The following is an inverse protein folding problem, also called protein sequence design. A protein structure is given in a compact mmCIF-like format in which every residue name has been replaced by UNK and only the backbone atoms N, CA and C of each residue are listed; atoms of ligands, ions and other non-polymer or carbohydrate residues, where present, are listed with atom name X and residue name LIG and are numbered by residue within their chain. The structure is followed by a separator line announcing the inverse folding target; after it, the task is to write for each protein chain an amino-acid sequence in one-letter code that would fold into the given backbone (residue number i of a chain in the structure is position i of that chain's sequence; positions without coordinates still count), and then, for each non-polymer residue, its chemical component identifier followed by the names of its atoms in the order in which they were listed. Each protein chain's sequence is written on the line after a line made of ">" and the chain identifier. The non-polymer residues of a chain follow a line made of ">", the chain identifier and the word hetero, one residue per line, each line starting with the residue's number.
data_IF_026304863034
#
_entry.id   IF_026304863034
#
_cell.length_a   1.000
_cell.length_b   1.000
_cell.length_c   1.000
_cell.angle_alpha   90.00
_cell.angle_beta   90.00
_cell.angle_gamma   90.00
#
_symmetry.space_group_name_H-M   'P 1'
#
loop_
_entity.id
_entity.type
_entity.pdbx_description
1 polymer ?
#
# COMPACT_ATOMS: atom_id res chain seq x y z
N UNK A 1 -38.11 53.53 -23.20
CA UNK A 1 -37.47 54.23 -24.94
C UNK A 1 -36.27 54.60 -24.43
N UNK A 2 -35.54 54.38 -25.13
CA UNK A 2 -33.86 55.00 -25.16
C UNK A 2 -32.83 54.39 -24.25
N UNK A 3 -31.92 53.50 -24.22
CA UNK A 3 -30.78 53.57 -25.39
C UNK A 3 -29.87 52.67 -25.40
N UNK A 4 -29.61 51.64 -26.31
CA UNK A 4 -28.29 50.89 -26.10
C UNK A 4 -27.40 51.91 -26.27
N UNK A 5 -26.37 51.55 -26.19
CA UNK A 5 -24.70 51.16 -27.47
C UNK A 5 -23.72 50.30 -26.99
N UNK A 6 -23.49 49.31 -27.69
CA UNK A 6 -22.23 49.10 -28.05
C UNK A 6 -21.53 48.23 -27.03
N UNK A 7 -21.13 46.89 -27.35
CA UNK A 7 -20.62 45.69 -28.30
C UNK A 7 -18.90 46.48 -28.45
N UNK A 8 -18.18 46.17 -27.97
CA UNK A 8 -16.75 46.17 -28.29
C UNK A 8 -16.22 45.06 -28.96
N UNK A 9 -15.72 44.01 -30.00
CA UNK A 9 -15.79 42.85 -30.16
C UNK A 9 -13.64 43.46 -29.82
N UNK A 10 -12.85 42.77 -29.29
CA UNK A 10 -11.73 42.39 -29.44
C UNK A 10 -11.08 41.57 -30.48
N UNK A 11 -10.61 41.56 -31.21
CA UNK A 11 -10.24 40.45 -32.05
C UNK A 11 -8.50 40.36 -31.32
N UNK A 12 -8.37 38.70 -31.27
CA UNK A 12 -6.92 38.23 -31.06
C UNK A 12 -6.60 37.79 -32.04
N UNK A 13 -5.73 37.89 -32.70
CA UNK A 13 -4.95 38.13 -34.20
C UNK A 13 -4.15 36.53 -33.67
N UNK A 14 -4.24 35.25 -34.01
CA UNK A 14 -3.34 34.38 -33.99
C UNK A 14 -2.11 34.62 -34.96
N UNK A 15 -0.48 34.38 -34.02
CA UNK A 15 0.49 34.26 -34.92
C UNK A 15 1.00 33.10 -34.81
N UNK A 16 0.65 32.32 -35.70
CA UNK A 16 1.13 31.37 -36.25
C UNK A 16 2.74 31.20 -36.91
N UNK A 17 4.16 31.94 -35.84
CA UNK A 17 5.36 31.54 -37.10
C UNK A 17 5.91 30.14 -37.09
N UNK A 18 6.05 30.26 -38.63
CA UNK A 18 6.06 28.65 -38.74
C UNK A 18 8.37 29.07 -38.78
N UNK A 19 8.61 28.07 -38.36
CA UNK A 19 10.34 28.19 -38.47
C UNK A 19 10.27 26.25 -39.50
N UNK A 20 10.81 26.98 -40.70
CA UNK A 20 11.20 25.70 -41.64
C UNK A 20 12.83 25.24 -41.42
N UNK A 21 13.19 24.03 -41.40
CA UNK A 21 14.12 22.84 -41.76
C UNK A 21 15.37 23.40 -41.72
N UNK A 22 16.36 22.44 -41.03
CA UNK A 22 17.53 21.71 -41.46
C UNK A 22 18.04 20.72 -41.10
N UNK A 23 18.74 19.56 -41.73
CA UNK A 23 18.69 18.13 -41.10
C UNK A 23 20.13 17.93 -40.84
N UNK A 24 19.96 16.97 -39.87
CA UNK A 24 21.30 16.61 -39.66
C UNK A 24 20.87 14.63 -39.02
N UNK A 25 20.83 13.83 -40.20
CA UNK A 25 20.32 12.35 -39.80
C UNK A 25 21.91 11.91 -39.82
N UNK A 26 21.76 11.72 -38.49
CA UNK A 26 23.37 10.65 -37.92
C UNK A 26 22.73 9.34 -37.69
N UNK A 27 22.78 8.06 -37.91
CA UNK A 27 22.42 6.99 -37.35
C UNK A 27 23.53 6.15 -36.38
N UNK A 28 22.97 5.87 -35.39
CA UNK A 28 23.73 5.25 -34.36
C UNK A 28 23.09 3.96 -33.59
N UNK A 29 24.23 2.90 -33.45
CA UNK A 29 22.96 1.37 -33.01
C UNK A 29 22.64 1.91 -31.62
N UNK A 30 21.72 0.80 -31.29
CA UNK A 30 21.57 1.05 -29.82
C UNK A 30 22.14 0.49 -28.34
N UNK A 31 22.46 1.61 -28.06
CA UNK A 31 23.25 1.60 -26.70
C UNK A 31 22.22 1.17 -25.49
N UNK A 32 22.41 0.09 -24.37
CA UNK A 32 21.60 -0.16 -23.59
C UNK A 32 21.32 1.13 -22.78
N UNK A 33 19.93 1.20 -22.53
CA UNK A 33 19.21 1.92 -21.44
C UNK A 33 20.14 1.63 -20.37
N UNK A 34 20.73 2.45 -19.71
CA UNK A 34 21.36 2.46 -18.30
C UNK A 34 20.49 3.42 -17.50
N UNK A 35 19.32 3.00 -16.87
CA UNK A 35 18.41 4.32 -16.22
C UNK A 35 18.54 4.78 -15.44
N UNK A 36 19.58 6.20 -16.05
CA UNK A 36 19.78 7.30 -15.29
C UNK A 36 18.55 7.64 -14.23
N UNK A 37 19.26 7.64 -13.04
CA UNK A 37 18.72 8.00 -11.90
C UNK A 37 18.86 9.88 -12.24
N UNK A 38 17.31 10.01 -12.28
CA UNK A 38 17.09 11.62 -12.34
C UNK A 38 17.52 12.44 -10.85
N UNK A 39 18.46 13.26 -10.67
CA UNK A 39 18.88 14.21 -9.62
C UNK A 39 17.46 15.06 -9.71
N UNK A 40 16.14 14.25 -8.54
CA UNK A 40 15.25 15.57 -8.27
C UNK A 40 15.99 16.77 -7.93
N UNK A 41 15.94 17.97 -8.76
CA UNK A 41 16.13 18.72 -8.53
C UNK A 41 15.79 19.49 -6.86
N UNK A 42 16.54 19.81 -6.30
CA UNK A 42 16.26 20.50 -5.07
C UNK A 42 15.36 21.36 -4.43
N UNK A 43 15.16 22.15 -5.57
CA UNK A 43 14.27 22.90 -5.20
C UNK A 43 12.52 22.28 -5.52
N UNK A 44 12.10 21.05 -6.29
CA UNK A 44 11.31 20.49 -6.43
C UNK A 44 10.89 19.56 -5.53
N UNK A 45 11.36 19.63 -4.32
CA UNK A 45 11.13 18.74 -3.35
C UNK A 45 9.67 19.24 -2.56
N UNK A 46 8.26 18.76 -3.31
CA UNK A 46 7.18 18.91 -2.68
C UNK A 46 6.47 17.63 -2.87
N UNK A 47 5.56 17.53 -1.85
CA UNK A 47 4.19 16.41 -1.74
C UNK A 47 3.41 16.89 -3.12
N UNK A 48 3.04 15.93 -3.70
CA UNK A 48 1.80 16.25 -5.28
C UNK A 48 0.50 15.29 -4.63
N UNK A 49 0.86 14.55 -3.43
CA UNK A 49 -0.73 14.10 -3.32
C UNK A 49 -0.91 14.80 -1.33
N UNK A 50 -1.88 15.38 -1.09
CA UNK A 50 -2.47 16.15 -0.45
C UNK A 50 -2.41 15.63 1.27
N UNK A 51 -2.67 14.36 1.20
CA UNK A 51 -3.23 13.25 1.69
C UNK A 51 -1.95 12.73 2.29
N UNK A 52 -0.73 12.80 2.01
CA UNK A 52 0.72 11.84 2.45
C UNK A 52 1.08 11.39 3.69
N UNK A 53 0.45 12.75 4.47
CA UNK A 53 0.07 12.67 6.27
C UNK A 53 -0.71 11.46 6.30
N UNK A 54 -1.64 11.39 6.05
CA UNK A 54 -2.84 10.24 6.59
C UNK A 54 -2.47 8.78 6.14
N UNK A 55 -1.89 8.94 5.06
CA UNK A 55 -1.00 7.54 5.01
C UNK A 55 0.08 7.01 6.01
N UNK A 56 0.19 7.83 6.77
CA UNK A 56 1.48 7.52 7.69
C UNK A 56 3.21 7.35 7.21
N UNK A 57 3.70 7.08 8.24
CA UNK A 57 5.48 6.59 7.76
C UNK A 57 5.51 5.21 6.85
N UNK A 58 4.38 4.54 7.20
CA UNK A 58 4.39 2.93 6.84
C UNK A 58 3.71 2.89 4.74
N UNK A 59 3.46 4.58 4.57
CA UNK A 59 3.29 5.07 2.82
C UNK A 59 4.36 4.69 2.68
N UNK A 60 5.60 5.24 3.43
CA UNK A 60 7.19 6.00 2.33
C UNK A 60 7.85 4.33 2.44
N UNK A 61 7.39 3.25 2.62
CA UNK A 61 8.26 1.64 2.46
C UNK A 61 7.10 1.43 1.47
N UNK A 62 7.86 -0.32 1.12
CA UNK A 62 7.19 -1.76 1.09
C UNK A 62 6.76 -1.75 -0.32
N UNK A 63 5.32 -2.18 -1.05
CA UNK A 63 5.55 -1.74 -1.97
C UNK A 63 4.54 -0.45 -2.49
N UNK A 64 4.72 0.93 -1.30
CA UNK A 64 4.04 2.29 -1.90
C UNK A 64 5.18 2.90 -1.93
N UNK A 65 6.31 2.53 -1.89
CA UNK A 65 7.38 3.07 -1.82
C UNK A 65 7.58 3.74 -3.65
N UNK A 66 7.32 3.26 -4.61
CA UNK A 66 7.06 3.77 -6.15
C UNK A 66 6.24 4.75 -6.22
N UNK A 67 4.78 4.76 -5.42
CA UNK A 67 3.97 6.13 -5.65
C UNK A 67 4.59 7.10 -4.50
N UNK A 68 5.13 6.95 -3.32
CA UNK A 68 5.76 7.74 -2.36
C UNK A 68 6.44 8.25 -2.82
N UNK A 69 7.54 8.03 -3.31
CA UNK A 69 8.64 8.81 -4.31
C UNK A 69 8.50 9.47 -5.10
N UNK A 70 6.73 9.24 -6.09
CA UNK A 70 6.27 9.92 -7.11
C UNK A 70 5.50 11.17 -6.46
N UNK A 71 4.77 11.32 -5.33
CA UNK A 71 3.69 11.56 -5.14
C UNK A 71 3.83 12.14 -3.21
N UNK A 72 4.55 12.00 -2.50
CA UNK A 72 4.63 11.77 -0.99
C UNK A 72 6.43 12.47 -0.54
N UNK A 73 7.09 12.50 -1.66
CA UNK A 73 8.78 12.65 -1.89
C UNK A 73 9.42 13.29 -0.66
N UNK A 74 8.38 14.59 -0.24
CA UNK A 74 9.14 15.65 0.89
C UNK A 74 8.24 14.79 1.96
N UNK A 75 7.26 14.34 2.32
CA UNK A 75 6.84 13.51 3.80
C UNK A 75 7.77 12.86 3.61
N UNK A 76 7.66 11.77 3.03
CA UNK A 76 8.93 10.46 2.86
C UNK A 76 10.30 10.67 3.17
N UNK A 77 10.49 11.97 3.54
CA UNK A 77 12.06 11.79 2.92
C UNK A 77 12.74 11.59 2.19
N UNK A 78 12.50 11.32 0.55
CA UNK A 78 13.02 11.17 -0.47
C UNK A 78 13.79 11.87 -0.99
N UNK A 79 13.53 13.25 -0.60
CA UNK A 79 14.50 14.98 -0.74
C UNK A 79 14.15 15.46 0.35
N UNK A 80 15.01 16.08 0.36
CA UNK A 80 15.35 17.49 1.34
C UNK A 80 14.53 18.98 0.75
N UNK A 81 13.62 19.11 1.17
CA UNK A 81 13.01 20.45 0.76
C UNK A 81 13.82 21.73 1.45
N UNK A 82 14.63 23.20 0.78
CA UNK A 82 15.06 23.70 1.50
C UNK A 82 14.80 24.07 2.63
N UNK A 83 13.81 24.66 2.73
CA UNK A 83 12.61 25.12 4.10
C UNK A 83 12.29 24.70 5.13
N UNK A 84 12.64 22.59 5.32
CA UNK A 84 12.79 22.02 5.85
C UNK A 84 13.92 22.06 6.67
N UNK A 85 15.21 22.48 6.24
CA UNK A 85 16.71 22.57 6.76
C UNK A 85 16.23 23.56 7.93
N UNK A 86 15.56 24.69 7.53
CA UNK A 86 15.24 26.35 8.67
C UNK A 86 14.30 25.79 9.54
N UNK A 87 13.30 24.85 9.15
CA UNK A 87 12.02 24.98 9.92
C UNK A 87 12.50 24.83 11.55
N UNK A 88 11.84 26.23 12.26
CA UNK A 88 12.50 26.36 13.68
C UNK A 88 11.70 25.15 14.53
N UNK A 89 11.68 25.27 15.25
CA UNK A 89 11.36 24.10 16.16
C UNK A 89 10.31 24.15 17.25
N UNK A 90 8.59 24.63 16.94
CA UNK A 90 7.91 24.99 18.31
C UNK A 90 6.74 24.15 18.23
N UNK A 91 6.17 24.32 19.39
CA UNK A 91 4.67 23.96 19.77
C UNK A 91 3.83 25.48 17.85
N UNK A 92 2.47 24.66 17.32
CA UNK A 92 1.98 25.55 16.42
C UNK A 92 1.11 26.09 17.69
N UNK A 93 0.77 25.58 18.49
CA UNK A 93 -0.58 25.98 20.13
C UNK A 93 -0.10 26.16 21.35
N UNK A 94 -0.17 27.00 22.03
CA UNK A 94 0.21 26.91 23.30
C UNK A 94 -0.08 26.29 24.25
N UNK A 95 -0.80 25.40 23.88
CA UNK A 95 -1.64 24.22 25.22
C UNK A 95 -1.32 22.93 25.37
N UNK A 96 -0.14 22.46 24.57
CA UNK A 96 0.35 20.84 24.50
C UNK A 96 0.27 20.52 25.73
N UNK A 97 0.40 20.83 26.49
CA UNK A 97 0.87 20.33 27.99
C UNK A 97 -0.88 20.06 28.63
N UNK A 98 -1.71 20.84 28.13
CA UNK A 98 -2.89 20.54 29.14
C UNK A 98 -3.80 19.28 27.90
N UNK A 99 -3.21 18.49 26.99
CA UNK A 99 -4.04 17.54 26.55
C UNK A 99 -3.85 16.27 27.49
N UNK A 100 -4.11 15.23 27.25
CA UNK A 100 -3.75 13.82 27.41
C UNK A 100 -1.96 13.74 27.60
N UNK A 101 -1.77 12.92 28.91
CA UNK A 101 -0.39 12.74 29.00
C UNK A 101 -0.08 11.66 28.14
N UNK A 102 -1.09 11.00 27.42
CA UNK A 102 -0.26 9.47 26.07
C UNK A 102 -0.61 10.47 24.67
N UNK A 103 -0.78 12.24 24.30
CA UNK A 103 -0.03 12.80 23.28
C UNK A 103 0.47 12.50 22.12
N UNK A 104 1.97 12.12 22.78
CA UNK A 104 3.04 12.25 22.19
C UNK A 104 3.33 10.89 21.95
N UNK A 105 2.43 9.89 22.37
CA UNK A 105 2.53 8.52 22.57
C UNK A 105 1.84 7.43 21.69
N UNK A 106 0.43 7.96 22.14
CA UNK A 106 -0.81 7.83 21.08
C UNK A 106 -0.54 7.68 19.52
N UNK A 107 -0.70 6.58 18.75
CA UNK A 107 -0.84 6.48 17.39
C UNK A 107 -1.64 7.42 16.74
N UNK A 108 -3.13 7.74 17.48
CA UNK A 108 -3.96 8.38 17.25
C UNK A 108 -4.20 9.57 16.50
N UNK A 109 -2.89 9.90 17.49
CA UNK A 109 -2.75 11.55 17.96
C UNK A 109 -1.32 12.05 16.97
N UNK A 110 -0.57 10.58 16.60
CA UNK A 110 0.59 11.13 15.90
C UNK A 110 0.49 11.93 15.16
N UNK A 111 -0.61 12.09 14.07
CA UNK A 111 -0.58 14.08 12.88
C UNK A 111 -0.75 15.14 14.25
N UNK A 112 -1.53 15.00 14.84
CA UNK A 112 -1.96 16.30 15.77
C UNK A 112 -0.69 16.64 16.20
N UNK A 113 0.01 15.75 17.34
CA UNK A 113 1.41 16.22 17.62
C UNK A 113 2.31 16.37 16.86
N UNK A 114 2.39 15.95 15.30
CA UNK A 114 3.31 16.10 14.44
C UNK A 114 3.02 18.14 13.74
N UNK A 115 1.96 18.37 14.14
CA UNK A 115 1.65 19.81 13.36
C UNK A 115 1.73 20.65 14.50
N UNK A 116 1.41 20.37 15.95
CA UNK A 116 0.75 21.41 16.54
C UNK A 116 1.63 21.29 18.10
N UNK A 117 2.20 19.52 17.99
CA UNK A 117 3.01 19.58 19.39
C UNK A 117 4.66 19.14 19.61
N UNK A 118 4.90 20.11 18.16
CA UNK A 118 6.19 19.26 17.98
C UNK A 118 7.25 19.55 19.23
N UNK A 119 7.80 20.73 19.77
CA UNK A 119 8.33 21.21 20.90
C UNK A 119 8.35 20.19 21.81
N UNK A 120 7.02 20.33 22.40
CA UNK A 120 6.33 19.69 23.55
C UNK A 120 6.59 18.03 23.59
N UNK A 121 6.44 17.44 22.55
CA UNK A 121 6.56 15.86 21.77
C UNK A 121 8.13 15.72 21.46
N UNK A 122 8.87 16.36 21.45
CA UNK A 122 10.46 16.15 20.95
C UNK A 122 10.51 15.91 19.25
N UNK A 123 9.26 15.60 19.04
CA UNK A 123 9.47 15.92 17.33
C UNK A 123 10.24 16.88 16.72
N UNK A 124 11.09 17.88 17.04
CA UNK A 124 11.65 18.84 15.96
C UNK A 124 12.19 17.98 15.03
N UNK A 125 13.15 16.83 15.51
CA UNK A 125 13.92 16.13 14.38
C UNK A 125 12.82 15.03 13.75
N UNK A 126 11.65 15.04 13.03
CA UNK A 126 11.06 13.98 12.94
C UNK A 126 10.57 14.75 11.81
N UNK A 127 11.58 15.53 10.99
CA UNK A 127 11.61 16.05 9.60
C UNK A 127 11.42 14.72 8.52
N UNK A 128 11.15 15.59 7.61
CA UNK A 128 11.07 14.54 6.75
C UNK A 128 11.78 13.41 6.64
N UNK A 129 10.57 12.10 6.78
CA UNK A 129 11.23 11.09 7.58
C UNK A 129 12.73 10.44 6.53
N UNK A 130 14.05 10.66 7.04
CA UNK A 130 14.57 10.15 6.35
C UNK A 130 13.96 8.35 6.60
N UNK A 131 14.20 8.35 4.91
CA UNK A 131 14.14 6.47 4.70
C UNK A 131 15.16 5.80 5.68
N UNK A 132 15.30 5.27 6.27
CA UNK A 132 15.91 4.43 7.19
C UNK A 132 16.96 3.68 6.67
N UNK A 133 18.14 4.12 6.49
CA UNK A 133 19.67 3.50 5.93
C UNK A 133 19.89 2.64 7.36
N UNK A 134 19.07 1.52 7.60
CA UNK A 134 19.42 0.81 8.62
C UNK A 134 19.92 1.08 10.21
N UNK A 135 19.88 0.60 11.16
CA UNK A 135 19.92 0.68 12.53
C UNK A 135 19.77 1.74 13.45
N UNK A 136 18.96 1.90 14.02
CA UNK A 136 19.30 1.69 15.46
C UNK A 136 17.66 1.86 16.03
N UNK A 137 17.77 0.80 16.57
CA UNK A 137 16.58 0.50 17.67
C UNK A 137 16.82 1.08 18.57
N UNK A 138 15.71 1.99 19.22
CA UNK A 138 15.96 2.24 20.59
C UNK A 138 14.19 1.98 21.31
N UNK A 139 14.84 1.17 22.73
CA UNK A 139 14.01 0.57 23.19
C UNK A 139 12.75 1.08 23.76
N UNK A 140 11.52 0.62 23.80
CA UNK A 140 10.38 1.11 24.81
C UNK A 140 10.49 -0.56 25.28
N UNK A 141 10.14 -0.77 26.26
CA UNK A 141 9.59 -2.06 27.04
C UNK A 141 8.41 -1.29 27.30
N UNK A 142 7.62 -3.27 27.07
CA UNK A 142 6.85 -3.31 28.57
C UNK A 142 7.05 -4.23 29.03
N UNK A 143 6.90 -4.31 30.55
CA UNK A 143 6.97 -5.62 31.48
C UNK A 143 6.82 -7.37 30.71
N UNK A 144 7.72 -7.66 31.08
CA UNK A 144 7.73 -9.13 31.42
C UNK A 144 6.41 -10.15 30.84
N UNK A 145 6.84 -11.37 30.37
CA UNK A 145 7.60 -12.49 31.10
C UNK A 145 7.42 -13.59 29.53
N UNK A 146 8.85 -14.40 29.44
CA UNK A 146 9.38 -15.43 29.28
C UNK A 146 10.83 -15.38 28.31
N UNK A 147 11.55 -15.29 28.25
CA UNK A 147 13.12 -15.48 27.59
C UNK A 147 13.51 -16.73 27.35
N UNK A 148 12.53 -17.45 27.35
CA UNK A 148 12.61 -18.86 26.39
C UNK A 148 11.59 -18.78 25.52
N UNK A 149 12.23 -18.80 24.33
CA UNK A 149 11.77 -19.44 23.16
C UNK A 149 11.73 -18.58 21.36
N UNK A 150 12.81 -19.52 20.90
CA UNK A 150 12.48 -19.29 19.52
C UNK A 150 11.04 -19.11 18.61
N UNK A 151 10.24 -19.03 19.10
CA UNK A 151 8.83 -18.93 19.00
C UNK A 151 8.27 -17.98 18.27
N UNK A 152 8.18 -18.21 17.10
CA UNK A 152 7.48 -17.32 16.29
C UNK A 152 6.09 -16.95 16.97
N UNK A 153 5.87 -15.69 17.28
CA UNK A 153 4.06 -15.33 18.06
C UNK A 153 4.14 -13.83 17.76
N UNK A 154 2.80 -13.54 18.38
CA UNK A 154 2.30 -12.16 18.15
C UNK A 154 3.10 -11.03 18.82
N UNK A 155 3.40 -9.73 18.28
CA UNK A 155 3.95 -8.69 19.23
C UNK A 155 3.37 -7.75 20.06
N UNK A 156 2.14 -7.81 19.10
CA UNK A 156 1.59 -6.68 19.76
C UNK A 156 -0.57 -7.12 20.10
N UNK A 157 -0.96 -7.18 21.18
CA UNK A 157 -2.29 -7.60 21.32
C UNK A 157 -3.66 -7.49 20.62
N UNK A 158 -3.28 -6.76 19.45
CA UNK A 158 -4.41 -6.39 18.68
C UNK A 158 -4.35 -7.07 17.34
N UNK A 159 -3.52 -7.96 17.30
CA UNK A 159 -3.47 -8.89 16.40
C UNK A 159 -4.29 -9.41 15.37
N UNK A 160 -5.31 -10.13 16.36
CA UNK A 160 -6.69 -10.93 16.52
C UNK A 160 -7.64 -10.03 15.94
N UNK A 161 -8.20 -8.88 16.01
CA UNK A 161 -8.57 -7.34 16.06
C UNK A 161 -8.28 -7.21 14.88
N UNK A 162 -7.14 -7.05 13.99
CA UNK A 162 -7.04 -6.98 12.42
C UNK A 162 -8.19 -7.85 11.70
N UNK A 163 -8.24 -7.18 10.59
CA UNK A 163 -8.68 -7.78 8.97
C UNK A 163 -7.92 -8.68 8.49
N UNK A 164 -8.09 -9.80 8.09
CA UNK A 164 -7.54 -10.87 7.65
C UNK A 164 -6.62 -10.30 6.40
N UNK A 165 -7.30 -9.30 5.51
CA UNK A 165 -6.64 -8.40 4.28
C UNK A 165 -5.15 -7.74 5.09
N UNK A 166 -4.91 -7.28 5.88
CA UNK A 166 -3.52 -6.84 6.44
C UNK A 166 -2.81 -8.32 6.74
N UNK A 167 -2.81 -9.58 6.66
CA UNK A 167 -2.28 -10.13 6.51
C UNK A 167 -1.50 -10.45 5.18
N UNK A 168 -2.04 -9.57 3.85
CA UNK A 168 -1.51 -9.59 2.70
C UNK A 168 -1.20 -8.13 2.37
N UNK A 169 -0.47 -7.98 0.99
CA UNK A 169 -0.22 -6.82 0.33
C UNK A 169 0.43 -5.69 1.18
N UNK A 170 0.03 -5.05 0.99
CA UNK A 170 0.30 -3.22 1.74
C UNK A 170 0.71 -3.45 3.50
N UNK A 171 0.35 -4.24 4.04
CA UNK A 171 0.46 -4.71 5.41
C UNK A 171 1.36 -6.05 5.97
N UNK A 172 1.46 -6.55 4.92
CA UNK A 172 1.79 -7.78 4.90
C UNK A 172 3.32 -7.69 5.86
N UNK A 173 4.34 -6.79 5.26
CA UNK A 173 5.66 -6.32 5.82
C UNK A 173 5.59 -6.42 7.40
N UNK A 174 4.60 -5.25 7.87
CA UNK A 174 4.44 -4.63 9.15
C UNK A 174 3.81 -6.28 10.34
N UNK A 175 2.65 -6.81 9.46
CA UNK A 175 2.54 -8.32 9.80
C UNK A 175 2.86 -9.42 9.99
N UNK A 176 4.28 -9.70 9.15
CA UNK A 176 5.55 -10.80 9.51
C UNK A 176 6.41 -10.24 10.78
N UNK A 177 6.62 -8.99 10.78
CA UNK A 177 7.10 -8.34 12.43
C UNK A 177 6.10 -8.48 13.63
N UNK A 178 4.99 -7.87 13.51
CA UNK A 178 4.09 -7.86 14.95
C UNK A 178 2.74 -8.97 14.90
N UNK A 179 2.54 -9.33 13.81
CA UNK A 179 1.45 -10.62 14.19
C UNK A 179 1.70 -12.20 12.91
N UNK A 180 3.25 -12.63 13.31
CA UNK A 180 3.45 -13.24 12.51
C UNK A 180 2.70 -14.84 12.35
N UNK A 181 2.60 -15.00 13.75
CA UNK A 181 1.82 -16.25 14.87
C UNK A 181 -0.15 -16.21 13.79
N UNK A 182 -0.95 -14.62 14.13
CA UNK A 182 -1.92 -14.98 14.08
C UNK A 182 -1.86 -15.19 12.09
N UNK A 183 -1.07 -14.21 11.04
CA UNK A 183 -1.09 -14.06 10.23
C UNK A 183 -0.32 -15.96 9.64
N UNK A 184 -0.31 -16.41 10.18
CA UNK A 184 0.10 -17.67 9.63
C UNK A 184 1.19 -17.72 8.68
N UNK A 185 1.95 -16.85 9.29
CA UNK A 185 3.83 -16.40 8.71
C UNK A 185 4.71 -17.63 9.54
N UNK A 186 4.39 -17.96 10.21
CA UNK A 186 4.78 -19.39 11.73
C UNK A 186 4.70 -20.53 11.18
N UNK A 187 5.86 -21.38 11.58
CA UNK A 187 5.53 -22.53 11.18
C UNK A 187 4.85 -23.15 11.70
N UNK A 188 4.61 -23.23 13.39
CA UNK A 188 3.87 -23.39 13.93
C UNK A 188 2.57 -22.29 14.08
N UNK A 189 1.48 -22.98 13.99
CA UNK A 189 -0.07 -22.38 13.85
C UNK A 189 -0.85 -22.52 14.86
N UNK A 190 -1.57 -21.68 14.46
CA UNK A 190 -2.83 -21.25 16.18
C UNK A 190 -3.55 -22.88 16.11
N UNK A 191 -3.58 -23.03 17.38
CA UNK A 191 -4.79 -23.73 17.30
C UNK A 191 -6.17 -23.30 17.08
N UNK A 192 -7.35 -24.44 16.81
CA UNK A 192 -8.33 -24.38 16.03
C UNK A 192 -9.13 -25.11 17.66
N UNK A 193 -9.22 -23.97 18.68
CA UNK A 193 -9.77 -24.43 19.83
C UNK A 193 -10.53 -22.83 20.30
N UNK A 194 -11.48 -23.28 21.21
CA UNK A 194 -12.60 -21.83 21.79
C UNK A 194 -11.28 -21.61 23.13
N UNK A 195 -10.78 -20.32 23.50
CA UNK A 195 -10.34 -19.76 24.58
C UNK A 195 -11.57 -19.95 26.03
N UNK A 196 -12.65 -19.33 25.18
CA UNK A 196 -13.60 -19.32 26.17
C UNK A 196 -14.67 -20.21 26.16
N UNK A 197 -14.83 -21.01 27.46
CA UNK A 197 -15.78 -22.28 27.32
C UNK A 197 -17.31 -22.31 27.47
N UNK A 198 -18.04 -20.72 26.77
CA UNK A 198 -19.12 -20.68 26.82
C UNK A 198 -19.59 -20.11 25.21
N UNK A 199 -18.45 -20.08 24.64
CA UNK A 199 -18.85 -19.71 23.20
C UNK A 199 -20.23 -20.16 22.48
N UNK A 200 -20.88 -21.19 22.48
CA UNK A 200 -22.11 -21.92 22.36
C UNK A 200 -23.49 -20.76 23.39
N UNK A 201 -22.76 -19.94 23.65
CA UNK A 201 -23.85 -19.30 24.80
C UNK A 201 -24.08 -18.08 23.63
N UNK A 202 -23.45 -17.45 23.09
CA UNK A 202 -23.28 -16.08 22.24
C UNK A 202 -24.20 -16.00 21.09
N UNK A 203 -25.30 -15.23 20.68
CA UNK A 203 -26.03 -15.90 19.08
C UNK A 203 -24.44 -15.87 18.80
N UNK A 204 -25.39 -16.63 17.37
CA UNK A 204 -24.63 -17.04 15.96
C UNK A 204 -23.67 -15.64 15.53
N UNK A 205 -24.83 -14.23 15.49
CA UNK A 205 -24.17 -13.27 15.22
C UNK A 205 -23.03 -12.70 15.52
N UNK A 206 -22.47 -13.57 16.34
CA UNK A 206 -20.78 -13.04 17.31
C UNK A 206 -19.80 -13.15 16.17
N UNK A 207 -20.21 -14.08 15.27
CA UNK A 207 -19.57 -15.31 14.27
C UNK A 207 -19.38 -14.33 13.17
N UNK A 208 -20.23 -13.38 12.77
CA UNK A 208 -20.71 -12.45 11.50
C UNK A 208 -20.00 -11.11 12.09
N UNK A 209 -20.26 -10.91 12.63
CA UNK A 209 -20.54 -9.20 12.68
C UNK A 209 -18.78 -8.83 12.82
N UNK A 210 -18.93 -8.01 11.69
CA UNK A 210 -17.01 -7.07 11.73
C UNK A 210 -16.84 -6.35 13.22
N UNK A 211 -17.88 -6.30 13.48
CA UNK A 211 -17.54 -5.94 15.24
C UNK A 211 -16.56 -6.44 15.87
N UNK A 212 -17.34 -7.84 16.18
CA UNK A 212 -16.87 -8.68 17.01
C UNK A 212 -16.10 -10.05 16.63
N UNK A 213 -15.52 -9.70 14.87
CA UNK A 213 -14.72 -10.37 14.33
C UNK A 213 -13.54 -10.80 14.93
N UNK A 214 -12.73 -9.54 15.67
CA UNK A 214 -11.62 -9.82 16.31
C UNK A 214 -11.61 -10.51 17.72
N UNK A 215 -13.15 -10.48 18.37
CA UNK A 215 -13.09 -10.95 19.14
C UNK A 215 -13.12 -12.45 19.38
N UNK A 216 -14.27 -12.79 18.77
CA UNK A 216 -14.58 -13.99 18.05
C UNK A 216 -13.19 -14.76 17.58
N UNK A 217 -12.33 -14.48 16.81
CA UNK A 217 -11.31 -14.86 16.14
C UNK A 217 -10.05 -15.30 17.37
N UNK A 218 -10.28 -14.64 18.55
CA UNK A 218 -9.11 -14.47 19.45
C UNK A 218 -9.86 -15.35 20.81
N UNK A 219 -11.57 -15.75 20.44
CA UNK A 219 -11.56 -16.40 21.47
C UNK A 219 -12.76 -17.68 21.15
N UNK A 220 -13.35 -17.49 20.47
CA UNK A 220 -14.24 -18.67 19.93
C UNK A 220 -14.26 -18.90 18.28
N UNK A 221 -12.73 -18.75 18.48
CA UNK A 221 -12.41 -19.34 16.86
C UNK A 221 -13.22 -20.98 16.43
N UNK A 222 -13.39 -22.01 17.20
CA UNK A 222 -13.47 -23.14 17.06
C UNK A 222 -15.14 -23.55 16.83
N UNK A 223 -16.31 -22.40 17.61
CA UNK A 223 -17.16 -22.32 17.62
C UNK A 223 -17.88 -21.81 16.40
N UNK A 224 -17.14 -20.63 16.19
CA UNK A 224 -17.48 -19.10 15.06
C UNK A 224 -16.80 -19.75 13.76
N UNK A 225 -16.24 -21.36 13.83
CA UNK A 225 -15.68 -21.42 12.37
C UNK A 225 -14.57 -20.75 12.05
N UNK A 226 -13.53 -20.19 12.76
CA UNK A 226 -12.31 -19.09 12.01
C UNK A 226 -11.27 -19.20 12.40
N UNK A 227 -10.99 -21.12 12.39
CA UNK A 227 -9.53 -21.42 12.56
C UNK A 227 -9.28 -21.38 11.20
N UNK A 228 -9.52 -21.08 10.01
CA UNK A 228 -9.08 -21.15 8.89
C UNK A 228 -7.68 -19.73 8.97
N UNK A 229 -6.74 -19.82 8.80
CA UNK A 229 -5.53 -18.99 8.56
C UNK A 229 -6.10 -17.86 6.85
N UNK A 230 -5.99 -16.54 7.35
CA UNK A 230 -5.55 -15.99 6.60
C UNK A 230 -5.09 -16.73 5.03
N UNK A 231 -5.90 -16.56 3.80
CA UNK A 231 -5.15 -16.63 2.40
C UNK A 231 -5.55 -15.72 1.62
N UNK A 232 -4.48 -15.40 0.95
CA UNK A 232 -4.42 -14.28 -0.16
C UNK A 232 -5.45 -15.09 -1.41
N UNK A 233 -7.08 -14.31 -1.45
CA UNK A 233 -7.44 -14.28 -2.62
C UNK A 233 -7.41 -13.87 -3.44
N UNK A 234 -6.90 -14.36 -4.67
CA UNK A 234 -6.73 -13.93 -5.77
C UNK A 234 -7.68 -13.56 -6.16
N UNK A 235 -8.35 -12.08 -6.42
CA UNK A 235 -10.08 -11.35 -7.30
C UNK A 235 -9.74 -11.21 -8.25
N UNK A 236 -9.49 -12.13 -8.85
CA UNK A 236 -9.36 -12.33 -10.55
C UNK A 236 -10.34 -11.49 -11.07
N UNK A 237 -10.95 -10.10 -10.82
CA UNK A 237 -11.73 -9.12 -11.32
C UNK A 237 -10.88 -8.20 -12.39
N UNK A 238 -10.40 -9.41 -13.58
CA UNK A 238 -9.96 -8.79 -14.85
C UNK A 238 -11.30 -7.65 -15.17
N UNK A 239 -10.71 -5.72 -15.52
CA UNK A 239 -11.47 -5.54 -15.80
C UNK A 239 -12.78 -5.59 -17.04
N UNK A 240 -13.42 -5.51 -17.57
CA UNK A 240 -14.63 -6.04 -18.36
C UNK A 240 -13.54 -5.68 -19.80
N UNK A 241 -13.14 -6.41 -20.35
CA UNK A 241 -12.59 -6.00 -21.78
C UNK A 241 -13.59 -5.76 -22.66
N UNK A 242 -13.68 -4.91 -23.34
CA UNK A 242 -14.38 -4.41 -24.53
C UNK A 242 -13.76 -5.29 -25.91
N UNK A 243 -14.29 -6.56 -25.81
CA UNK A 243 -14.80 -6.92 -27.02
C UNK A 243 -14.96 -8.65 -27.49
N UNK A 244 -16.95 -8.66 -27.15
CA UNK A 244 -17.02 -9.78 -27.51
C UNK A 244 -16.45 -10.08 -29.20
N UNK A 245 -16.57 -11.75 -29.01
CA UNK A 245 -15.99 -12.45 -30.46
C UNK A 245 -16.26 -13.62 -29.87
N UNK A 246 -18.00 -13.78 -30.16
CA UNK A 246 -18.45 -15.16 -29.57
C UNK A 246 -17.51 -16.71 -30.64
N UNK A 247 -17.31 -17.32 -29.77
CA UNK A 247 -17.01 -18.70 -30.42
C UNK A 247 -18.13 -19.41 -29.06
N UNK A 248 -19.02 -19.97 -29.76
CA UNK A 248 -19.65 -20.85 -29.25
C UNK A 248 -19.27 -22.49 -29.27
N UNK A 249 -19.14 -22.74 -27.99
CA UNK A 249 -18.58 -24.05 -28.04
C UNK A 249 -19.49 -25.04 -27.04
N UNK A 250 -20.84 -25.73 -27.52
CA UNK A 250 -21.72 -27.00 -26.84
C UNK A 250 -20.54 -27.81 -26.39
N UNK A 251 -21.17 -28.02 -24.60
CA UNK A 251 -20.84 -29.00 -23.96
C UNK A 251 -21.30 -29.97 -24.73
N UNK A 252 -19.80 -31.46 -24.50
CA UNK A 252 -20.64 -32.88 -24.38
C UNK A 252 -19.53 -34.00 -23.67
N UNK A 253 -19.81 -34.01 -22.17
CA UNK A 253 -19.57 -35.30 -21.39
C UNK A 253 -18.26 -35.98 -22.16
N UNK A 254 -17.63 -36.20 -20.88
CA UNK A 254 -16.55 -37.69 -20.29
C UNK A 254 -15.42 -37.72 -20.76
N UNK A 255 -15.11 -38.44 -20.31
CA UNK A 255 -13.95 -39.57 -20.77
C UNK A 255 -11.91 -39.15 -21.32
N UNK A 256 -11.09 -39.13 -20.39
CA UNK A 256 -9.83 -39.84 -20.85
C UNK A 256 -9.53 -39.75 -22.06
N UNK A 257 -8.07 -39.20 -22.48
CA UNK A 257 -7.29 -39.52 -23.07
C UNK A 257 -5.92 -38.59 -23.57
N UNK A 258 -5.07 -39.61 -23.81
CA UNK A 258 -3.79 -39.04 -24.05
C UNK A 258 -3.44 -38.00 -24.90
N UNK A 259 -2.61 -37.31 -24.70
CA UNK A 259 -1.81 -36.17 -25.60
C UNK A 259 -0.92 -37.40 -26.65
N UNK A 260 -1.17 -37.41 -27.88
CA UNK A 260 0.04 -37.41 -29.48
C UNK A 260 -0.94 -37.43 -30.80
N UNK A 261 -0.20 -36.55 -31.52
CA UNK A 261 0.16 -36.22 -32.60
C UNK A 261 -1.47 -35.91 -33.67
N UNK A 262 -1.36 -34.96 -34.57
CA UNK A 262 -1.10 -34.77 -36.00
C UNK A 262 -1.41 -33.78 -36.94
N UNK A 263 0.09 -33.56 -37.06
CA UNK A 263 0.40 -32.26 -38.55
C UNK A 263 -0.76 -32.78 -39.69
N UNK A 264 -1.05 -31.63 -39.85
CA UNK A 264 -1.91 -31.21 -41.40
C UNK A 264 -0.57 -31.10 -42.39
N UNK A 265 -0.74 -31.95 -43.74
CA UNK A 265 0.24 -32.43 -44.80
C UNK A 265 0.69 -30.88 -45.66
N UNK A 266 1.55 -30.86 -46.04
CA UNK A 266 0.89 -30.05 -47.73
C UNK A 266 1.72 -31.15 -48.58
N UNK A 267 0.97 -31.78 -49.62
CA UNK A 267 1.10 -31.27 -51.23
C UNK A 267 2.45 -32.12 -51.37
N UNK A 268 2.72 -33.21 -52.61
CA UNK A 268 2.27 -33.18 -53.51
C UNK A 268 2.48 -34.21 -54.38
N UNK A 269 1.91 -34.49 -55.88
CA UNK A 269 1.76 -35.43 -56.92
C UNK A 269 2.56 -35.67 -57.45
N UNK A 270 3.30 -37.01 -57.69
CA UNK A 270 2.92 -37.66 -59.05
C UNK A 270 3.78 -38.63 -59.20
N UNK A 271 3.30 -39.74 -60.65
CA UNK A 271 3.67 -41.09 -60.63
C UNK A 271 4.23 -41.26 -61.43
N UNK A 272 5.10 -42.63 -61.68
CA UNK A 272 5.77 -43.49 -62.75
C UNK A 272 7.23 -44.53 -62.05
N UNK A 273 6.77 -45.76 -62.70
CA UNK A 273 7.50 -47.18 -62.49
C UNK A 273 8.38 -47.53 -61.17
#
# INVERSE_FOLDING_TARGET
>A
MRLLPACVLLAFACSCQAVDKRQDASTSAPAATTMAGTTVDRADCLDKAADCRRSGAEGCQGIYEPYARANCARYCGFCINPEDLNKECKDKIDNCDEYQADLCTNPLYTIFAEDNCQKFCNLCNSGPRPVFTGTTSSSINPAATDPTNTSCADKVNYCWSEPDANCFGIYEPWSKVNCPFRCGFCDEKPKCEDLLTYCAQYDSSVCTDDYYAGWARKNCRATCNLCAHPKFKVTTTLPPSPNNSTVSMKDTNNSTVSIRDINNSTLSIHQGF
#
